data_IF_580236414260
#
_entry.id   IF_580236414260
#
_cell.length_a   1.000
_cell.length_b   1.000
_cell.length_c   1.000
_cell.angle_alpha   90.00
_cell.angle_beta   90.00
_cell.angle_gamma   90.00
#
_symmetry.space_group_name_H-M   'P 1'
#
loop_
_entity.id
_entity.type
_entity.pdbx_description
1 polymer ?
#
# COMPACT_ATOMS: atom_id res chain seq x y z
N UNK A 1 10.27 -9.99 -21.32
CA UNK A 1 10.03 -10.25 -20.64
C UNK A 1 11.17 -10.36 -19.43
N UNK A 2 11.05 -9.74 -18.31
CA UNK A 2 12.35 -9.82 -17.58
C UNK A 2 11.60 -10.26 -16.00
N UNK A 3 11.91 -11.82 -15.50
CA UNK A 3 11.16 -11.98 -14.59
C UNK A 3 12.36 -11.74 -13.78
N UNK A 4 12.00 -11.02 -12.34
CA UNK A 4 13.11 -11.02 -11.49
C UNK A 4 12.66 -11.92 -10.31
N UNK A 5 13.17 -12.74 -9.93
CA UNK A 5 12.89 -13.37 -8.70
C UNK A 5 13.62 -13.11 -7.38
N UNK A 6 12.94 -12.80 -6.40
CA UNK A 6 13.28 -12.01 -5.29
C UNK A 6 12.60 -13.39 -4.35
N UNK A 7 14.01 -13.69 -3.60
CA UNK A 7 13.61 -15.42 -2.73
C UNK A 7 13.64 -14.61 -1.35
N UNK A 8 12.17 -15.03 -0.66
CA UNK A 8 12.17 -14.88 1.01
C UNK A 8 11.16 -16.04 0.64
N UNK A 9 11.21 -16.70 1.49
CA UNK A 9 10.93 -17.83 2.04
C UNK A 9 9.51 -18.30 1.67
N UNK A 10 9.14 -19.32 0.57
CA UNK A 10 8.00 -20.18 -0.11
C UNK A 10 6.94 -19.01 -0.84
N UNK A 11 7.04 -17.37 -1.13
CA UNK A 11 6.43 -17.51 -2.51
C UNK A 11 7.35 -16.91 -3.45
N UNK A 12 7.62 -17.36 -4.65
CA UNK A 12 7.81 -17.03 -6.17
C UNK A 12 6.92 -16.17 -6.47
N UNK A 13 7.18 -14.80 -6.35
CA UNK A 13 6.61 -13.98 -6.95
C UNK A 13 7.27 -13.88 -8.33
N UNK A 14 6.02 -14.28 -9.00
CA UNK A 14 6.05 -13.67 -10.59
C UNK A 14 5.80 -12.14 -10.93
N UNK A 15 7.06 -11.08 -10.17
CA UNK A 15 6.97 -10.25 -10.58
C UNK A 15 6.73 -9.51 -12.08
N UNK A 16 5.55 -9.36 -12.73
CA UNK A 16 5.27 -8.39 -13.79
C UNK A 16 6.70 -7.20 -13.61
N UNK A 17 7.77 -7.35 -14.72
CA UNK A 17 8.53 -6.22 -15.11
C UNK A 17 8.16 -4.95 -14.49
N UNK A 18 7.38 -4.52 -14.74
CA UNK A 18 6.57 -2.90 -14.78
C UNK A 18 5.54 -3.11 -13.57
N UNK A 19 6.62 -1.84 -12.40
CA UNK A 19 5.78 -1.32 -11.10
C UNK A 19 4.31 -1.20 -11.47
N UNK A 20 4.06 -0.67 -12.59
CA UNK A 20 2.31 -0.04 -12.42
C UNK A 20 1.48 -1.44 -12.97
N UNK A 21 1.79 -2.41 -13.50
CA UNK A 21 1.19 -3.60 -13.60
C UNK A 21 0.88 -4.37 -12.49
N UNK A 22 2.19 -4.02 -11.16
CA UNK A 22 1.91 -5.07 -9.69
C UNK A 22 0.36 -4.05 -9.37
N UNK A 23 0.79 -2.11 -9.10
CA UNK A 23 -0.11 -1.74 -8.73
C UNK A 23 -1.32 -1.86 -9.68
N UNK A 24 -1.29 -1.26 -10.62
CA UNK A 24 -2.59 -1.93 -11.27
C UNK A 24 -3.59 -3.35 -10.82
N UNK A 25 -2.66 -4.41 -10.63
CA UNK A 25 -3.51 -5.87 -9.81
C UNK A 25 -3.62 -5.16 -8.60
N UNK A 26 -3.15 -4.69 -7.92
CA UNK A 26 -3.71 -3.96 -6.74
C UNK A 26 -5.23 -3.29 -6.87
N UNK A 27 -5.31 -2.51 -7.09
CA UNK A 27 -6.46 -1.33 -7.48
C UNK A 27 -7.37 -1.65 -8.32
N UNK A 28 -7.21 -2.80 -9.02
CA UNK A 28 -8.25 -3.00 -10.14
C UNK A 28 -9.36 -3.91 -9.63
N UNK A 29 -8.93 -4.64 -8.50
CA UNK A 29 -10.04 -5.33 -7.59
C UNK A 29 -10.57 -4.45 -6.00
N UNK A 30 -10.21 -3.23 -6.15
CA UNK A 30 -9.74 -2.48 -4.97
C UNK A 30 -10.71 -0.73 -4.91
N UNK A 31 -11.59 -0.55 -4.60
CA UNK A 31 -12.20 0.59 -4.69
C UNK A 31 -11.80 1.30 -3.27
N UNK A 32 -11.48 2.12 -3.70
CA UNK A 32 -10.21 3.23 -2.43
C UNK A 32 -10.97 3.01 -0.98
N UNK A 33 -12.30 3.17 -1.13
CA UNK A 33 -12.90 3.16 0.20
C UNK A 33 -12.85 1.56 0.58
N UNK A 34 -13.09 0.97 0.13
CA UNK A 34 -12.73 -0.76 0.23
C UNK A 34 -11.84 -1.10 0.85
N UNK A 35 -10.78 -0.58 0.06
CA UNK A 35 -9.14 -0.82 0.04
C UNK A 35 -8.48 -0.29 1.78
N UNK A 36 -9.36 1.28 2.04
CA UNK A 36 -8.78 1.83 3.27
C UNK A 36 -10.09 1.36 4.37
N UNK A 37 -11.29 0.77 4.30
CA UNK A 37 -11.75 0.09 5.37
C UNK A 37 -11.15 -1.76 5.32
N UNK A 38 -10.09 -2.45 4.66
CA UNK A 38 -9.52 -3.30 4.67
C UNK A 38 -8.38 -3.08 5.35
N UNK A 39 -7.67 -1.90 5.06
CA UNK A 39 -6.57 -1.42 5.69
C UNK A 39 -6.75 -0.98 7.00
N UNK A 40 -7.64 -0.38 7.28
CA UNK A 40 -8.14 -0.12 9.35
C UNK A 40 -8.52 -1.32 9.51
N UNK A 41 -8.57 -2.44 9.28
CA UNK A 41 -8.85 -3.45 9.78
C UNK A 41 -7.44 -4.77 9.90
N UNK A 42 -6.52 -4.40 9.11
CA UNK A 42 -5.31 -4.64 9.24
C UNK A 42 -4.61 -3.92 10.13
N UNK A 43 -4.63 -2.82 10.35
CA UNK A 43 -4.29 -1.81 11.23
C UNK A 43 -4.44 -2.30 12.72
N UNK A 44 -5.87 -2.29 12.81
CA UNK A 44 -6.33 -2.80 13.97
C UNK A 44 -5.53 -4.32 14.47
N UNK A 45 -5.48 -5.24 13.56
CA UNK A 45 -4.75 -6.43 14.33
C UNK A 45 -3.45 -5.93 14.36
N UNK A 46 -2.62 -4.71 13.65
CA UNK A 46 -1.37 -4.53 14.51
C UNK A 46 -1.35 -3.64 15.70
N UNK A 47 -2.23 -3.66 16.18
CA UNK A 47 -2.06 -2.82 17.37
C UNK A 47 -3.10 -3.12 18.87
N UNK A 48 -4.07 -3.72 18.32
CA UNK A 48 -4.89 -4.87 19.64
C UNK A 48 -4.59 -5.85 19.60
N UNK A 49 -4.91 -6.23 20.84
CA UNK A 49 -4.52 -7.59 21.73
C UNK A 49 -5.92 -8.51 21.03
N UNK A 50 -7.01 -8.03 20.70
CA UNK A 50 -8.32 -8.61 20.03
C UNK A 50 -8.78 -7.57 18.92
N UNK A 51 -8.08 -7.94 17.43
CA UNK A 51 -8.63 -7.41 16.77
C UNK A 51 -9.82 -8.21 16.58
N UNK A 52 -10.70 -7.09 15.64
CA UNK A 52 -12.30 -7.67 14.91
C UNK A 52 -11.83 -8.71 14.48
N UNK A 53 -13.20 -9.49 14.75
CA UNK A 53 -13.63 -11.13 14.74
C UNK A 53 -13.85 -10.79 13.00
N UNK A 54 -14.22 -9.79 12.24
CA UNK A 54 -14.53 -10.10 10.70
C UNK A 54 -13.22 -10.50 10.16
N UNK A 55 -12.11 -10.50 10.25
CA UNK A 55 -10.93 -10.97 9.82
C UNK A 55 -10.92 -12.32 10.00
N UNK A 56 -11.91 -13.31 10.83
CA UNK A 56 -12.15 -14.54 11.51
C UNK A 56 -12.86 -15.31 10.70
N UNK A 57 -13.89 -14.31 10.17
CA UNK A 57 -15.07 -15.11 9.38
C UNK A 57 -14.64 -15.44 8.54
N UNK A 58 -13.89 -14.85 7.60
CA UNK A 58 -13.20 -15.69 6.04
C UNK A 58 -11.76 -15.60 6.15
N UNK A 59 -10.97 -16.72 6.82
CA UNK A 59 -9.54 -16.36 6.36
C UNK A 59 -9.12 -16.39 5.63
N UNK A 60 -9.39 -17.01 4.28
CA UNK A 60 -8.87 -17.20 3.12
C UNK A 60 -9.14 -15.63 2.47
N UNK A 61 -9.92 -14.88 2.73
CA UNK A 61 -10.03 -13.83 2.08
C UNK A 61 -8.86 -12.88 2.96
N UNK A 62 -8.57 -12.80 4.34
CA UNK A 62 -7.85 -12.34 5.16
C UNK A 62 -6.27 -12.49 4.09
N UNK A 63 -5.71 -13.70 3.83
CA UNK A 63 -4.46 -13.54 3.25
C UNK A 63 -4.50 -13.19 1.94
N UNK A 64 -5.83 -13.72 1.25
CA UNK A 64 -5.70 -12.41 0.22
C UNK A 64 -5.42 -11.00 -0.17
N UNK A 65 -6.11 -10.02 0.83
CA UNK A 65 -5.93 -8.78 1.08
C UNK A 65 -4.24 -8.90 1.99
N UNK A 66 -3.45 -9.46 2.57
CA UNK A 66 -2.64 -9.08 2.75
C UNK A 66 -1.45 -9.36 2.06
N UNK A 67 -1.81 -10.72 0.68
CA UNK A 67 -0.96 -10.63 -0.09
C UNK A 67 -0.79 -9.69 -1.44
N UNK A 68 -2.48 -8.64 -1.50
CA UNK A 68 -2.49 -7.28 -1.82
C UNK A 68 -1.74 -7.12 -1.66
N UNK A 69 -1.95 -6.40 -0.09
CA UNK A 69 -1.18 -5.23 0.76
C UNK A 69 0.48 -5.42 0.30
N UNK A 70 1.19 -7.02 0.44
CA UNK A 70 2.80 -6.92 -0.08
C UNK A 70 2.80 -6.62 -1.10
N UNK A 71 2.30 -6.90 -2.54
CA UNK A 71 2.08 -6.44 -4.04
C UNK A 71 2.07 -5.29 -4.03
N UNK A 72 1.35 -4.56 -3.18
CA UNK A 72 1.58 -2.79 -3.05
C UNK A 72 2.58 -2.02 -2.80
N UNK A 73 3.18 -2.74 -1.47
CA UNK A 73 4.65 -2.42 -0.86
C UNK A 73 5.64 -3.05 -1.96
N UNK A 74 6.01 -3.66 -2.61
CA UNK A 74 6.45 -4.48 -3.43
C UNK A 74 6.61 -3.50 -5.15
N UNK A 75 5.21 -2.87 -5.50
CA UNK A 75 5.39 -1.97 -6.40
C UNK A 75 5.92 -0.43 -6.24
N UNK A 76 5.63 0.05 -4.95
CA UNK A 76 6.16 0.68 -4.52
C UNK A 76 7.46 1.42 -4.82
N UNK A 77 8.08 0.16 -4.15
CA UNK A 77 9.52 0.16 -4.21
C UNK A 77 10.07 -0.31 -5.26
N UNK A 78 10.08 -0.79 -6.44
CA UNK A 78 10.25 -1.05 -7.54
C UNK A 78 10.44 0.24 -8.31
N UNK A 79 9.04 0.78 -8.01
CA UNK A 79 9.33 2.01 -8.70
C UNK A 79 9.93 3.16 -8.38
N UNK A 80 10.07 2.84 -6.97
CA UNK A 80 11.40 3.85 -6.34
C UNK A 80 12.62 3.25 -6.93
N UNK A 81 13.17 2.43 -7.60
CA UNK A 81 13.92 1.47 -7.77
C UNK A 81 14.09 2.02 -9.30
N UNK A 82 13.07 1.98 -10.04
CA UNK A 82 13.07 2.50 -11.52
C UNK A 82 12.84 4.05 -11.67
N UNK A 83 12.77 5.10 -10.52
CA UNK A 83 12.66 6.09 -10.20
C UNK A 83 12.69 7.05 -12.02
N UNK A 84 13.69 6.65 -12.31
CA UNK A 84 14.65 7.24 -13.78
C UNK A 84 13.29 6.91 -14.86
N UNK A 85 12.90 6.05 -14.90
CA UNK A 85 11.81 6.25 -16.00
C UNK A 85 10.43 6.35 -15.75
N UNK A 86 10.07 7.12 -13.98
CA UNK A 86 8.89 7.55 -13.55
C UNK A 86 9.03 8.52 -13.41
N UNK A 87 10.30 9.35 -13.46
CA UNK A 87 10.38 10.81 -13.15
C UNK A 87 9.66 12.02 -13.77
N UNK A 88 8.58 11.83 -14.17
CA UNK A 88 7.35 12.40 -14.53
C UNK A 88 6.42 12.51 -13.47
N UNK A 89 6.50 11.48 -12.59
CA UNK A 89 5.27 12.08 -10.67
C UNK A 89 5.83 13.36 -10.16
N UNK A 90 7.24 13.39 -10.42
CA UNK A 90 7.89 14.19 -9.61
C UNK A 90 6.82 15.82 -10.37
N UNK A 91 6.19 16.55 -9.11
CA UNK A 91 5.31 17.79 -9.39
C UNK A 91 4.69 17.43 -9.92
N UNK A 92 3.94 15.98 -10.74
CA UNK A 92 2.78 15.83 -11.21
C UNK A 92 1.29 16.01 -10.40
N UNK A 93 1.49 15.33 -9.08
CA UNK A 93 0.36 15.70 -8.10
C UNK A 93 0.31 17.59 -7.42
N UNK A 94 0.19 18.13 -8.52
CA UNK A 94 -0.56 19.42 -7.62
C UNK A 94 -2.15 19.30 -7.05
N UNK A 95 -2.30 20.63 -6.03
CA UNK A 95 -4.07 20.60 -6.22
C UNK A 95 -5.11 20.68 -7.35
N UNK A 96 -4.03 21.29 -8.50
CA UNK A 96 -4.86 21.37 -9.38
C UNK A 96 -5.26 20.44 -9.87
N UNK A 97 -4.08 19.64 -10.33
CA UNK A 97 -4.37 17.69 -10.86
C UNK A 97 -5.07 17.40 -10.12
N UNK A 98 -5.02 16.85 -8.78
CA UNK A 98 -6.00 16.50 -7.99
C UNK A 98 -6.99 17.22 -8.16
N UNK A 99 -8.00 18.24 -8.59
CA UNK A 99 -9.27 18.65 -8.56
C UNK A 99 -9.47 17.91 -9.38
N UNK A 100 -8.50 17.97 -10.74
CA UNK A 100 -9.13 18.05 -12.03
C UNK A 100 -9.63 16.17 -12.09
N UNK A 101 -8.25 15.27 -11.43
CA UNK A 101 -8.34 14.04 -11.57
C UNK A 101 -9.73 13.51 -10.58
N UNK A 102 -10.25 13.96 -9.09
CA UNK A 102 -11.41 14.09 -8.86
C UNK A 102 -12.37 14.52 -9.67
N UNK A 103 -12.76 15.34 -10.18
CA UNK A 103 -13.94 15.35 -11.23
C UNK A 103 -13.98 14.54 -12.13
N UNK A 104 -13.17 13.53 -12.48
CA UNK A 104 -13.11 12.45 -13.37
C UNK A 104 -13.92 11.08 -13.11
N UNK A 105 -13.18 11.47 -11.75
CA UNK A 105 -13.39 9.58 -11.00
C UNK A 105 -14.94 10.25 -10.07
N UNK A 106 -14.85 11.16 -9.77
CA UNK A 106 -16.29 11.37 -8.56
C UNK A 106 -17.27 12.35 -9.24
N UNK A 107 -16.80 12.97 -9.97
CA UNK A 107 -18.13 13.69 -10.48
C UNK A 107 -17.53 15.02 -9.76
N UNK A 108 -18.80 16.32 -10.24
CA UNK A 108 -18.22 17.74 -9.01
C UNK A 108 -18.74 16.84 -7.24
N UNK A 109 -18.71 15.99 -6.94
CA UNK A 109 -19.06 15.95 -5.48
C UNK A 109 -17.97 15.51 -4.35
N UNK A 110 -16.99 15.08 -4.76
CA UNK A 110 -15.88 14.89 -4.24
C UNK A 110 -14.40 15.44 -4.52
N UNK A 111 -13.58 15.26 -3.21
CA UNK A 111 -12.66 16.10 -4.00
C UNK A 111 -11.57 14.94 -3.31
N UNK A 112 -10.44 14.56 -4.48
CA UNK A 112 -9.05 13.42 -4.08
C UNK A 112 -8.27 13.72 -3.00
N UNK A 113 -8.32 15.21 -2.45
CA UNK A 113 -7.19 15.38 -1.38
C UNK A 113 -7.95 15.52 -0.85
N UNK A 114 -9.43 15.18 -0.16
CA UNK A 114 -10.08 14.77 0.69
C UNK A 114 -10.27 13.23 0.96
N UNK A 115 -9.92 12.32 -0.27
CA UNK A 115 -9.24 11.11 -0.34
C UNK A 115 -7.91 10.33 -0.26
N UNK A 116 -7.05 11.57 -0.32
CA UNK A 116 -5.83 10.96 0.11
C UNK A 116 -5.33 11.58 1.12
N UNK A 117 -6.19 11.52 2.30
CA UNK A 117 -5.98 12.23 3.14
C UNK A 117 -4.61 11.93 3.88
N UNK A 118 -3.75 10.93 3.79
CA UNK A 118 -2.59 10.59 4.47
C UNK A 118 -1.15 10.99 4.27
N UNK A 119 -1.16 11.87 2.63
CA UNK A 119 0.54 12.34 2.12
C UNK A 119 -0.02 13.87 2.48
N UNK A 120 1.36 14.56 2.98
CA UNK A 120 1.10 15.65 3.04
C UNK A 120 1.67 16.10 1.39
N UNK A 121 1.52 17.78 1.25
CA UNK A 121 2.00 18.21 0.10
C UNK A 121 2.93 18.28 -0.72
N UNK A 122 4.06 17.69 0.22
CA UNK A 122 5.19 17.72 -0.20
C UNK A 122 5.76 16.32 -0.57
N UNK A 123 4.97 15.24 0.29
CA UNK A 123 4.70 14.05 0.00
C UNK A 123 4.43 14.24 -1.53
N UNK A 124 3.36 14.43 -1.57
CA UNK A 124 2.17 14.86 -2.99
C UNK A 124 3.60 15.23 -4.52
N UNK A 125 4.27 16.26 -4.01
CA UNK A 125 4.87 16.97 -4.88
C UNK A 125 5.87 16.07 -5.34
N UNK A 126 6.94 15.24 -4.41
CA UNK A 126 7.84 14.42 -4.93
C UNK A 126 7.73 13.43 -4.16
N UNK A 127 6.88 11.90 -4.78
CA UNK A 127 7.12 10.46 -4.33
C UNK A 127 7.89 10.37 -4.01
N UNK A 128 8.92 10.13 -5.20
CA UNK A 128 10.39 9.31 -4.56
C UNK A 128 11.06 9.96 -3.52
N UNK A 129 10.88 11.24 -3.31
CA UNK A 129 11.43 11.50 -2.15
C UNK A 129 10.74 11.02 -0.98
N UNK A 130 9.41 10.46 -1.08
CA UNK A 130 8.98 10.13 -0.12
C UNK A 130 8.84 8.17 0.04
N UNK A 131 8.82 8.14 -1.10
CA UNK A 131 9.74 6.54 -1.02
C UNK A 131 10.65 5.83 -0.64
N UNK A 132 11.89 7.56 -0.68
CA UNK A 132 13.93 6.95 -0.22
C UNK A 132 13.07 6.66 1.23
N UNK A 133 12.28 8.11 1.90
CA UNK A 133 12.44 7.99 2.72
C UNK A 133 11.42 6.99 3.90
N UNK A 134 10.13 6.20 3.04
CA UNK A 134 9.56 4.68 3.61
C UNK A 134 11.20 3.45 3.77
N UNK A 135 11.52 3.57 2.46
CA UNK A 135 12.57 2.77 2.19
C UNK A 135 13.68 2.85 3.09
N UNK A 136 13.75 3.64 4.21
CA UNK A 136 15.46 4.38 4.86
C UNK A 136 14.80 3.95 6.40
N UNK A 137 13.64 3.48 6.37
CA UNK A 137 12.40 3.52 7.94
C UNK A 137 11.91 2.13 7.83
N UNK A 138 11.80 1.41 7.10
CA UNK A 138 11.49 0.42 6.92
C UNK A 138 11.72 -0.56 6.08
N UNK A 139 12.42 -1.98 6.02
CA UNK A 139 13.35 -2.31 4.84
C UNK A 139 12.20 -3.78 4.08
N UNK A 140 12.01 -3.58 3.36
CA UNK A 140 11.22 -5.30 2.43
C UNK A 140 11.24 -5.93 3.74
N UNK A 141 12.16 -6.73 4.33
CA UNK A 141 11.82 -7.77 5.24
C UNK A 141 10.83 -7.98 6.10
N UNK A 142 11.20 -5.88 6.57
CA UNK A 142 10.28 -5.88 8.01
C UNK A 142 9.06 -5.34 7.50
N UNK A 143 8.85 -4.84 6.52
CA UNK A 143 7.18 -4.83 5.81
C UNK A 143 6.19 -6.44 5.91
N UNK A 144 7.63 -7.37 5.23
CA UNK A 144 6.73 -8.67 5.39
C UNK A 144 6.63 -9.54 6.54
N UNK A 145 8.00 -9.20 7.42
CA UNK A 145 7.25 -9.68 9.19
C UNK A 145 6.15 -8.61 9.59
N UNK A 146 6.12 -7.34 8.91
CA UNK A 146 4.75 -6.71 9.78
C UNK A 146 3.03 -7.24 9.38
N UNK A 147 3.41 -7.74 7.86
CA UNK A 147 1.79 -8.44 7.50
C UNK A 147 1.80 -10.19 8.13
N UNK A 148 3.05 -11.05 8.20
CA UNK A 148 2.85 -11.92 8.82
C UNK A 148 2.43 -12.16 10.16
N UNK A 149 2.95 -11.03 10.73
CA UNK A 149 2.31 -10.80 12.36
C UNK A 149 1.00 -10.22 12.41
N UNK A 150 0.75 -9.44 11.52
CA UNK A 150 -0.61 -9.16 11.64
C UNK A 150 -1.70 -10.14 11.24
N UNK A 151 -1.43 -11.11 10.11
CA UNK A 151 -1.58 -12.60 9.90
C UNK A 151 -2.22 -13.22 10.51
N UNK A 152 -0.89 -13.46 11.97
CA UNK A 152 -1.01 -14.43 13.04
C UNK A 152 -2.39 -14.31 14.53
N UNK A 153 -2.08 -12.50 14.41
CA UNK A 153 -2.76 -12.09 15.26
C UNK A 153 -4.41 -12.53 14.55
N UNK A 154 -4.35 -11.83 13.79
CA UNK A 154 -6.01 -11.77 13.07
C UNK A 154 -6.42 -13.40 13.18
N UNK A 155 -5.64 -14.16 12.80
CA UNK A 155 -6.07 -15.89 12.67
C UNK A 155 -5.98 -16.63 13.85
N UNK A 156 -5.21 -16.19 14.88
CA UNK A 156 -4.85 -17.27 16.09
C UNK A 156 -5.93 -16.80 17.01
N UNK A 157 -6.42 -17.91 17.84
CA UNK A 157 -7.44 -18.21 19.27
C UNK A 157 -6.44 -18.43 20.56
N UNK A 158 -5.10 -16.82 20.61
CA UNK A 158 -4.81 -16.67 21.64
C UNK A 158 -3.78 -16.42 21.52
N UNK A 159 -3.15 -16.30 19.95
CA UNK A 159 -1.87 -15.20 19.65
C UNK A 159 -1.78 -14.08 20.75
N UNK A 160 -0.56 -13.73 21.53
CA UNK A 160 -0.24 -12.26 21.95
C UNK A 160 1.16 -11.74 21.13
N UNK A 161 0.71 -10.90 19.93
CA UNK A 161 1.77 -10.69 19.35
C UNK A 161 2.77 -10.46 19.71
N UNK A 162 4.40 -10.56 19.65
CA UNK A 162 5.37 -10.11 20.08
C UNK A 162 6.09 -9.19 19.79
N UNK A 163 5.43 -8.26 20.54
CA UNK A 163 5.87 -6.22 19.53
C UNK A 163 7.43 -6.39 20.19
N UNK A 164 8.56 -7.41 20.06
CA UNK A 164 9.94 -6.56 19.70
C UNK A 164 10.04 -6.07 18.12
N UNK A 165 10.37 -4.99 18.89
CA UNK A 165 10.59 -4.19 17.49
C UNK A 165 9.24 -3.03 17.13
N UNK A 166 8.90 -2.44 18.61
CA UNK A 166 7.83 -1.02 18.36
C UNK A 166 7.86 -0.03 17.38
N UNK A 167 8.87 0.26 17.54
CA UNK A 167 10.01 1.63 15.76
C UNK A 167 9.24 1.16 14.74
N UNK A 168 9.58 0.14 14.26
CA UNK A 168 9.24 -0.05 13.01
C UNK A 168 8.07 -0.86 12.35
N UNK A 169 7.08 -1.50 13.55
CA UNK A 169 5.77 -1.23 13.47
C UNK A 169 5.13 -0.61 13.55
N UNK A 170 5.28 0.41 14.49
CA UNK A 170 4.90 2.01 14.45
C UNK A 170 4.83 2.73 13.01
N UNK A 171 6.70 2.24 12.22
CA UNK A 171 6.69 2.87 11.09
C UNK A 171 5.63 2.72 10.04
N UNK A 172 5.18 1.02 10.15
CA UNK A 172 4.50 0.57 9.07
C UNK A 172 3.24 0.41 9.25
N UNK A 173 2.65 1.20 10.11
CA UNK A 173 1.38 1.60 10.17
C UNK A 173 1.33 3.09 10.43
N UNK A 174 2.56 3.91 10.13
CA UNK A 174 2.19 5.25 10.06
C UNK A 174 2.35 5.19 8.27
N UNK A 175 3.51 4.52 8.02
CA UNK A 175 3.44 4.45 6.38
C UNK A 175 2.27 3.68 5.44
N UNK A 176 1.73 2.49 5.89
CA UNK A 176 0.81 1.87 5.19
C UNK A 176 -0.32 2.42 4.53
N UNK A 177 -0.95 3.50 5.30
CA UNK A 177 -1.83 4.47 4.77
C UNK A 177 -1.40 5.29 3.54
N UNK A 178 -0.22 6.14 3.85
CA UNK A 178 0.16 6.76 2.60
C UNK A 178 1.01 6.44 2.11
N UNK A 179 1.32 5.04 1.86
CA UNK A 179 1.55 4.13 0.50
C UNK A 179 0.42 3.54 -0.29
N UNK A 180 -0.44 3.14 0.34
CA UNK A 180 -2.08 2.73 -0.44
C UNK A 180 -2.53 4.01 -0.66
N UNK A 181 -2.73 5.59 -0.25
CA UNK A 181 -3.26 6.62 -1.04
C UNK A 181 -2.02 6.74 -2.29
N UNK A 182 -0.64 7.12 -2.09
CA UNK A 182 0.36 7.42 -3.16
C UNK A 182 0.06 6.52 -3.95
N UNK A 183 -0.11 5.00 -3.99
CA UNK A 183 -0.54 3.55 -5.32
C UNK A 183 -1.47 3.88 -5.74
N UNK A 184 -2.98 4.16 -5.11
CA UNK A 184 -3.83 4.85 -5.87
C UNK A 184 -4.22 6.03 -6.36
N UNK A 185 -3.24 7.25 -6.44
CA UNK A 185 -2.67 8.05 -7.18
C UNK A 185 -1.87 8.18 -8.36
N UNK A 186 -0.95 7.20 -8.49
CA UNK A 186 -0.02 6.26 -9.06
C UNK A 186 -1.16 6.06 -10.16
N UNK A 187 -1.86 4.88 -9.72
CA UNK A 187 -2.46 4.06 -11.07
C UNK A 187 -3.66 5.24 -11.34
N UNK A 188 -4.48 5.81 -10.45
CA UNK A 188 -5.39 7.04 -11.24
C UNK A 188 -4.92 7.81 -11.96
N UNK A 189 -3.84 8.06 -12.38
CA UNK A 189 -3.00 9.23 -13.03
C UNK A 189 -2.19 8.60 -14.52
N UNK A 190 -2.11 7.34 -14.36
CA UNK A 190 -0.75 6.56 -15.25
C UNK A 190 -1.91 5.98 -15.87
N UNK A 191 -2.58 4.95 -15.52
CA UNK A 191 -3.53 3.90 -15.88
C UNK A 191 -5.00 4.45 -16.25
N UNK A 192 -5.43 5.58 -16.89
CA UNK A 192 -6.73 6.03 -16.49
C UNK A 192 -7.93 4.74 -17.42
N UNK A 193 -9.18 4.72 -16.56
CA UNK A 193 -10.02 3.49 -17.25
C UNK A 193 -10.39 3.88 -18.68
N UNK A 194 -10.48 2.98 -19.57
CA UNK A 194 -10.89 2.94 -20.72
C UNK A 194 -12.78 3.25 -20.73
#
# INVERSE_FOLDING_TARGET
MQIITVRHNDFLLQIPSCPLDILDGYYSFTFIEHGRYKLGLILESSISKKPSKELKKDPSYLCYELKMLKELVVGLYLLNEQKDKFSRLTGKYTTEFLNKLSKDIYGKKHKLSESCLALTEDELLNPFKFLKKVSKAVSMTEWFEFFEQCEQNSLAFDYEPYWEGIEKQTACTYFLPKLHDLGYLIVSSEMPAT
#
